data_IF_119278318648
#
_entry.id   IF_119278318648
#
_cell.length_a   1.000
_cell.length_b   1.000
_cell.length_c   1.000
_cell.angle_alpha   90.00
_cell.angle_beta   90.00
_cell.angle_gamma   90.00
#
_symmetry.space_group_name_H-M   'P 1'
#
loop_
_entity.id
_entity.type
_entity.pdbx_description
1 polymer ?
#
# COMPACT_ATOMS: atom_id res chain seq x y z
N UNK A 1 13.11 -8.81 -37.37
CA UNK A 1 12.18 -9.08 -36.38
C UNK A 1 12.14 -8.21 -34.87
N UNK A 2 11.54 -6.91 -34.73
CA UNK A 2 11.94 -6.56 -33.24
C UNK A 2 11.37 -7.64 -32.16
N UNK A 3 12.35 -7.30 -31.42
CA UNK A 3 12.24 -8.80 -30.17
C UNK A 3 10.61 -7.79 -29.58
N UNK A 4 10.10 -8.82 -29.37
CA UNK A 4 8.70 -8.09 -28.09
C UNK A 4 9.34 -7.81 -26.80
N UNK A 5 8.76 -6.66 -26.63
CA UNK A 5 9.26 -5.53 -25.61
C UNK A 5 8.02 -6.63 -24.37
N UNK A 6 7.05 -7.37 -24.55
CA UNK A 6 6.57 -7.67 -23.36
C UNK A 6 7.23 -9.17 -23.13
N UNK A 7 8.21 -9.74 -23.72
CA UNK A 7 9.11 -11.13 -23.77
C UNK A 7 9.93 -10.65 -22.83
N UNK A 8 11.01 -9.94 -23.06
CA UNK A 8 11.46 -9.45 -22.11
C UNK A 8 11.13 -8.67 -21.06
N UNK A 9 10.32 -7.91 -20.65
CA UNK A 9 9.52 -7.37 -19.16
C UNK A 9 8.98 -8.51 -18.42
N UNK A 10 8.55 -9.77 -19.59
CA UNK A 10 7.85 -11.04 -18.82
C UNK A 10 8.74 -11.60 -17.69
N UNK A 11 9.96 -12.27 -18.94
CA UNK A 11 11.40 -12.51 -18.38
C UNK A 11 11.65 -11.85 -17.24
N UNK A 12 12.13 -10.59 -17.04
CA UNK A 12 12.41 -9.68 -15.67
C UNK A 12 11.76 -9.99 -14.71
N UNK A 13 10.27 -10.13 -14.91
CA UNK A 13 9.10 -10.76 -14.04
C UNK A 13 9.69 -11.54 -13.37
N UNK A 14 9.26 -12.02 -13.96
CA UNK A 14 9.35 -14.02 -13.58
C UNK A 14 10.52 -14.29 -12.74
N UNK A 15 11.83 -13.73 -12.85
CA UNK A 15 12.86 -13.82 -12.03
C UNK A 15 12.78 -13.47 -10.96
N UNK A 16 11.64 -12.08 -10.32
CA UNK A 16 11.24 -11.89 -9.15
C UNK A 16 10.65 -13.09 -8.13
N UNK A 17 9.88 -13.42 -9.24
CA UNK A 17 8.82 -14.45 -8.35
C UNK A 17 9.46 -15.73 -7.62
N UNK A 18 11.41 -15.27 -8.13
CA UNK A 18 11.73 -16.56 -7.10
C UNK A 18 11.73 -16.11 -5.29
N UNK A 19 11.95 -14.93 -5.26
CA UNK A 19 12.42 -13.98 -4.36
C UNK A 19 10.94 -14.25 -3.67
N UNK A 20 9.43 -14.84 -4.22
CA UNK A 20 8.48 -15.12 -2.81
C UNK A 20 8.24 -15.71 -2.18
N UNK A 21 7.87 -15.75 -0.73
CA UNK A 21 8.17 -16.92 -0.05
C UNK A 21 7.29 -18.45 -0.61
N UNK A 22 8.10 -19.23 -0.59
CA UNK A 22 8.12 -20.50 -0.64
C UNK A 22 6.98 -21.37 -0.43
N UNK A 23 6.35 -22.42 -0.11
CA UNK A 23 5.30 -22.67 0.31
C UNK A 23 5.61 -23.39 1.70
N UNK A 24 6.72 -24.20 1.84
CA UNK A 24 7.03 -24.78 2.46
C UNK A 24 7.42 -23.67 3.98
N UNK A 25 8.04 -22.89 3.51
CA UNK A 25 8.16 -21.17 4.56
C UNK A 25 6.49 -21.04 5.01
N UNK A 26 6.01 -20.93 4.42
CA UNK A 26 4.42 -20.34 4.56
C UNK A 26 4.04 -21.16 5.68
N UNK A 27 3.86 -23.06 4.99
CA UNK A 27 3.66 -23.68 6.37
C UNK A 27 3.96 -23.56 7.57
N UNK A 28 5.51 -23.49 7.38
CA UNK A 28 6.54 -23.01 9.20
C UNK A 28 6.00 -22.23 9.76
N UNK A 29 5.29 -20.84 9.02
CA UNK A 29 5.07 -19.51 9.64
C UNK A 29 3.59 -20.17 10.42
N UNK A 30 3.02 -20.85 10.01
CA UNK A 30 1.72 -21.32 10.74
C UNK A 30 1.82 -21.88 11.88
N UNK A 31 2.74 -22.51 12.31
CA UNK A 31 3.39 -23.66 13.47
C UNK A 31 4.27 -22.38 14.79
N UNK A 32 4.73 -21.13 13.87
CA UNK A 32 4.86 -20.02 14.60
C UNK A 32 4.01 -19.64 15.56
N UNK A 33 4.68 -19.53 17.29
CA UNK A 33 4.15 -19.76 18.40
C UNK A 33 3.68 -18.02 18.68
N UNK A 34 4.42 -17.19 18.06
CA UNK A 34 4.21 -15.58 18.37
C UNK A 34 4.67 -15.11 16.57
N UNK A 35 4.55 -13.76 16.75
CA UNK A 35 5.00 -12.08 15.30
C UNK A 35 6.39 -12.50 15.64
N UNK A 36 6.94 -12.64 16.72
CA UNK A 36 8.66 -12.76 16.85
C UNK A 36 9.06 -13.87 15.98
N UNK A 37 8.36 -15.22 16.05
CA UNK A 37 9.15 -16.16 15.53
C UNK A 37 8.88 -15.63 13.48
N UNK A 38 7.54 -15.26 13.07
CA UNK A 38 7.54 -15.29 11.85
C UNK A 38 8.23 -13.87 11.56
N UNK A 39 8.68 -13.21 12.30
CA UNK A 39 9.83 -11.69 12.08
C UNK A 39 11.27 -12.32 11.54
N UNK A 40 11.43 -13.27 12.51
CA UNK A 40 13.23 -14.11 12.54
C UNK A 40 12.85 -15.18 11.08
N UNK A 41 11.45 -15.57 10.85
CA UNK A 41 11.64 -16.72 9.53
C UNK A 41 11.82 -15.65 8.35
N UNK A 42 11.05 -14.31 8.62
CA UNK A 42 11.21 -13.51 7.13
C UNK A 42 12.35 -12.77 6.88
N UNK A 43 13.50 -12.76 8.21
CA UNK A 43 14.87 -12.01 8.36
C UNK A 43 15.76 -12.88 7.04
N UNK A 44 15.80 -14.45 7.06
CA UNK A 44 16.19 -15.48 6.02
C UNK A 44 15.50 -15.02 4.25
N UNK A 45 14.84 -14.06 3.69
CA UNK A 45 14.55 -14.17 2.99
C UNK A 45 14.20 -12.83 2.51
N UNK A 46 13.79 -12.30 1.40
CA UNK A 46 13.87 -10.98 0.57
C UNK A 46 12.99 -9.69 1.50
N UNK A 47 12.55 -10.15 2.57
CA UNK A 47 12.00 -9.17 3.29
C UNK A 47 12.81 -9.08 4.41
N UNK A 48 14.17 -9.05 4.65
CA UNK A 48 15.39 -8.85 5.22
C UNK A 48 15.59 -7.66 5.28
N UNK A 49 15.91 -6.63 4.21
CA UNK A 49 16.36 -5.73 3.59
C UNK A 49 15.18 -4.48 4.42
N UNK A 50 14.11 -4.51 4.00
CA UNK A 50 13.35 -3.56 5.15
C UNK A 50 12.89 -4.04 6.41
N UNK A 51 12.73 -4.82 6.63
CA UNK A 51 12.79 -5.63 8.41
C UNK A 51 14.01 -4.59 9.17
N UNK A 52 15.13 -4.88 8.48
CA UNK A 52 16.29 -4.00 9.25
C UNK A 52 16.33 -2.49 9.19
N UNK A 53 15.83 -1.62 8.24
CA UNK A 53 15.30 -0.75 8.17
C UNK A 53 14.67 -0.03 9.03
N UNK A 54 13.75 -0.75 9.80
CA UNK A 54 12.68 -0.43 10.34
C UNK A 54 13.12 -0.91 11.79
N UNK A 55 13.56 -2.15 12.13
CA UNK A 55 13.78 -2.58 13.38
C UNK A 55 14.53 -1.72 14.28
N UNK A 56 14.96 -0.32 14.28
CA UNK A 56 15.56 0.44 14.94
C UNK A 56 14.21 0.94 15.61
N UNK A 57 13.16 0.97 15.17
CA UNK A 57 11.99 2.41 15.41
C UNK A 57 10.95 1.62 15.97
N UNK A 58 10.42 0.01 15.39
CA UNK A 58 9.57 -0.61 15.42
C UNK A 58 10.00 -1.99 15.70
N UNK A 59 8.81 -2.89 16.60
CA UNK A 59 8.94 -4.10 17.05
C UNK A 59 7.58 -5.00 17.12
N UNK A 60 7.83 -6.00 17.10
CA UNK A 60 6.51 -7.18 17.09
C UNK A 60 5.51 -7.12 15.69
N UNK A 61 4.29 -6.96 15.85
CA UNK A 61 3.71 -6.88 14.58
C UNK A 61 3.68 -5.29 13.70
N UNK A 62 3.84 -4.43 14.18
CA UNK A 62 3.91 -2.81 13.83
C UNK A 62 5.66 -3.19 12.88
N UNK A 63 6.69 -4.07 13.01
CA UNK A 63 7.62 -4.51 12.38
C UNK A 63 7.16 -4.82 11.20
N UNK A 64 6.33 -5.73 11.36
CA UNK A 64 6.19 -6.82 10.59
C UNK A 64 5.49 -5.90 9.76
N UNK A 65 4.29 -5.74 10.01
CA UNK A 65 3.31 -4.82 8.80
C UNK A 65 4.07 -3.87 8.07
N UNK A 66 4.92 -3.04 8.64
CA UNK A 66 5.75 -1.38 7.94
C UNK A 66 6.47 -2.62 6.98
N UNK A 67 7.47 -3.24 7.18
CA UNK A 67 8.48 -3.59 6.37
C UNK A 67 7.95 -4.86 5.06
N UNK A 68 6.81 -5.62 5.40
CA UNK A 68 5.57 -5.72 4.46
C UNK A 68 5.00 -5.11 3.59
N UNK A 69 4.93 -4.18 4.35
CA UNK A 69 4.43 -2.82 3.32
C UNK A 69 5.50 -2.34 2.49
N UNK A 70 6.66 -2.08 2.91
CA UNK A 70 7.12 -1.45 2.05
C UNK A 70 8.00 -2.28 1.22
N UNK A 71 8.56 -3.62 1.35
CA UNK A 71 8.73 -5.04 0.44
C UNK A 71 7.48 -4.70 -0.94
N UNK A 72 6.23 -4.64 -0.20
CA UNK A 72 5.15 -4.74 -1.20
C UNK A 72 4.97 -3.57 -2.21
N UNK A 73 5.30 -2.19 -1.41
CA UNK A 73 5.57 -1.63 -2.76
C UNK A 73 6.52 -1.09 -3.31
N UNK A 74 7.64 -1.63 -2.87
CA UNK A 74 9.11 -1.70 -3.63
C UNK A 74 8.71 -2.74 -4.75
N UNK A 75 8.45 -3.70 -4.62
CA UNK A 75 7.96 -4.88 -5.77
C UNK A 75 7.15 -4.41 -6.79
N UNK A 76 6.27 -3.30 -6.05
CA UNK A 76 5.10 -3.18 -7.13
C UNK A 76 5.75 -2.20 -8.37
N UNK A 77 6.64 -1.39 -7.77
CA UNK A 77 7.34 -0.40 -8.59
C UNK A 77 8.53 -0.90 -9.40
N UNK A 78 9.16 -1.87 -8.82
CA UNK A 78 9.87 -2.70 -10.35
C UNK A 78 9.09 -3.22 -11.09
N UNK A 79 7.96 -4.09 -10.22
CA UNK A 79 6.82 -4.47 -11.76
C UNK A 79 6.72 -3.52 -12.99
N UNK A 80 6.22 -2.51 -12.04
CA UNK A 80 5.68 -1.07 -13.33
C UNK A 80 7.03 -0.68 -14.09
N UNK A 81 7.73 -0.71 -13.53
CA UNK A 81 9.31 -0.31 -14.16
C UNK A 81 9.40 -0.83 -15.42
N UNK A 82 9.65 -2.39 -14.69
CA UNK A 82 9.62 -3.53 -15.93
C UNK A 82 8.75 -3.64 -17.10
N UNK A 83 7.33 -2.89 -16.52
CA UNK A 83 6.45 -2.89 -17.96
C UNK A 83 6.64 -1.89 -19.28
N UNK A 84 6.52 -2.50 -19.98
CA UNK A 84 6.92 -1.63 -21.36
C UNK A 84 5.28 -0.40 -21.78
N UNK A 85 6.22 0.46 -22.25
CA UNK A 85 5.67 1.79 -22.35
C UNK A 85 3.87 1.68 -22.05
N UNK A 86 3.79 0.83 -23.71
CA UNK A 86 2.08 0.61 -23.99
C UNK A 86 1.60 -0.04 -22.96
N UNK A 87 2.04 -1.00 -21.81
CA UNK A 87 1.36 -1.60 -21.01
C UNK A 87 1.06 -0.96 -19.50
N UNK A 88 1.70 -0.09 -19.27
CA UNK A 88 1.70 1.10 -18.16
C UNK A 88 0.67 1.92 -17.75
N UNK A 89 -0.46 2.08 -18.69
CA UNK A 89 -1.28 2.56 -18.44
C UNK A 89 -2.58 2.04 -17.77
N UNK A 90 -2.08 0.28 -18.27
CA UNK A 90 -2.96 -0.59 -17.64
C UNK A 90 -2.49 -1.66 -16.06
N UNK A 91 -1.16 -1.70 -16.42
CA UNK A 91 -0.49 -1.80 -14.76
C UNK A 91 -0.87 -0.96 -13.77
N UNK A 92 -1.02 0.43 -14.25
CA UNK A 92 -1.38 1.82 -13.61
C UNK A 92 -2.90 1.63 -12.86
N UNK A 93 -3.36 1.89 -13.80
CA UNK A 93 -5.26 1.43 -13.26
C UNK A 93 -4.96 0.40 -12.20
N UNK A 94 -4.40 -0.86 -12.35
CA UNK A 94 -4.45 -2.34 -11.16
C UNK A 94 -3.81 -1.23 -9.81
N UNK A 95 -2.96 -0.70 -9.88
CA UNK A 95 -2.01 -0.27 -8.72
C UNK A 95 -2.99 0.96 -8.52
N UNK A 96 -3.50 1.80 -8.84
CA UNK A 96 -4.38 2.66 -8.14
C UNK A 96 -5.58 1.83 -6.99
N UNK A 97 -5.64 0.87 -7.04
CA UNK A 97 -6.46 0.20 -5.41
C UNK A 97 -5.83 0.42 -5.06
N UNK A 98 -4.59 0.81 -4.66
CA UNK A 98 -3.73 0.96 -3.54
C UNK A 98 -4.24 2.46 -2.67
N UNK A 99 -3.91 3.50 -3.72
CA UNK A 99 -4.50 4.43 -3.88
C UNK A 99 -6.22 4.64 -3.08
N UNK A 100 -7.26 4.02 -3.17
CA UNK A 100 -8.28 3.65 -2.22
C UNK A 100 -7.79 2.99 -0.97
N UNK A 101 -7.32 1.81 -1.16
CA UNK A 101 -7.08 1.20 0.48
C UNK A 101 -6.74 2.56 1.32
N UNK A 102 -5.60 2.92 1.05
CA UNK A 102 -5.15 4.23 1.53
C UNK A 102 -6.27 5.43 1.74
N UNK A 103 -6.79 5.61 1.09
CA UNK A 103 -8.01 6.88 0.82
C UNK A 103 -9.19 6.17 2.10
N UNK A 104 -9.51 4.68 2.24
CA UNK A 104 -10.54 4.02 2.72
C UNK A 104 -10.27 3.83 4.48
N UNK A 105 -8.58 3.97 4.69
CA UNK A 105 -7.82 3.99 5.63
C UNK A 105 -8.06 5.15 6.60
N UNK A 106 -7.37 6.39 5.87
CA UNK A 106 -7.72 7.96 6.11
C UNK A 106 -9.09 7.97 6.70
N UNK A 107 -10.43 7.80 5.99
CA UNK A 107 -11.53 8.35 6.46
C UNK A 107 -12.00 7.20 7.62
N UNK A 108 -11.55 6.54 7.87
CA UNK A 108 -11.91 5.08 8.68
C UNK A 108 -11.33 5.38 9.88
N UNK A 109 -9.66 5.94 10.03
CA UNK A 109 -9.12 6.45 11.10
C UNK A 109 -10.08 8.11 11.76
N UNK A 110 -10.12 8.96 10.71
CA UNK A 110 -10.87 9.99 10.80
C UNK A 110 -12.08 9.84 11.66
N UNK A 111 -12.95 8.87 10.98
CA UNK A 111 -14.31 8.75 11.90
C UNK A 111 -13.93 8.28 12.99
N UNK A 112 -12.88 7.26 13.29
CA UNK A 112 -12.66 6.75 14.90
C UNK A 112 -12.02 8.06 15.50
N UNK A 113 -11.80 9.10 15.04
CA UNK A 113 -10.52 9.99 15.94
C UNK A 113 -9.31 9.56 16.37
N UNK A 114 -8.68 8.86 15.17
CA UNK A 114 -7.61 8.22 15.36
C UNK A 114 -5.89 9.50 15.41
N UNK A 115 -4.83 9.24 15.82
CA UNK A 115 -4.00 10.31 15.69
C UNK A 115 -3.61 10.17 14.39
N UNK A 116 -3.22 11.42 13.79
CA UNK A 116 -2.46 11.66 12.28
C UNK A 116 -1.09 9.99 12.19
N UNK A 117 -0.78 10.45 13.33
CA UNK A 117 0.51 9.79 13.03
C UNK A 117 0.45 8.28 13.14
N UNK A 118 -0.40 8.08 14.30
CA UNK A 118 -0.84 6.23 14.22
C UNK A 118 -1.35 5.87 12.98
N UNK A 119 -1.87 6.47 12.12
CA UNK A 119 -2.76 6.17 10.23
C UNK A 119 -1.55 6.32 9.81
N UNK A 120 -0.96 7.36 9.62
CA UNK A 120 0.46 7.20 8.34
C UNK A 120 0.97 6.34 8.76
N UNK A 121 1.40 5.39 9.53
CA UNK A 121 2.83 4.54 9.98
C UNK A 121 2.16 2.94 9.20
N UNK A 122 0.75 3.31 9.36
CA UNK A 122 -0.31 2.09 8.47
C UNK A 122 -0.38 1.98 6.89
N UNK A 123 -0.34 3.33 6.43
CA UNK A 123 -0.63 3.86 5.13
C UNK A 123 0.78 2.83 4.44
N UNK A 124 -0.04 2.10 3.25
CA UNK A 124 0.39 1.67 2.26
C UNK A 124 1.63 2.32 1.35
N UNK A 125 2.60 2.65 2.03
CA UNK A 125 3.94 3.44 0.93
C UNK A 125 4.99 3.08 1.63
N UNK A 126 6.01 3.46 0.95
CA UNK A 126 7.55 2.62 1.40
C UNK A 126 8.28 4.24 0.67
N UNK A 127 9.12 5.03 2.11
CA UNK A 127 9.90 5.97 2.03
C UNK A 127 9.66 7.13 0.69
N UNK A 128 8.75 8.11 1.04
CA UNK A 128 8.16 9.37 0.34
C UNK A 128 7.71 8.50 -0.63
N UNK A 129 7.38 7.29 -1.42
CA UNK A 129 6.55 6.44 -2.02
C UNK A 129 5.59 5.75 -2.10
N UNK A 130 4.23 6.55 -2.05
CA UNK A 130 3.03 5.10 -1.77
C UNK A 130 2.99 4.22 -2.63
N UNK A 131 2.71 2.79 -2.54
CA UNK A 131 2.37 1.97 -3.45
C UNK A 131 1.39 2.52 -4.56
N UNK A 132 0.66 3.20 -4.42
CA UNK A 132 -0.63 3.93 -5.52
C UNK A 132 0.82 4.83 -6.45
N UNK A 133 1.28 5.85 -5.77
CA UNK A 133 2.39 7.14 -6.43
C UNK A 133 2.73 6.54 -8.01
N UNK A 134 3.41 5.28 -8.20
CA UNK A 134 3.99 4.60 -9.17
C UNK A 134 3.23 4.56 -10.18
N UNK A 135 1.62 4.95 -10.61
CA UNK A 135 0.59 5.01 -11.19
C UNK A 135 -0.43 5.74 -10.91
N UNK A 136 -0.54 6.01 -9.24
CA UNK A 136 -1.91 6.34 -8.73
C UNK A 136 -1.66 8.15 -8.65
N UNK A 137 -2.72 8.80 -8.57
CA UNK A 137 -3.07 10.05 -8.20
C UNK A 137 -2.36 10.68 -7.04
N UNK A 138 -2.09 9.93 -6.46
CA UNK A 138 -1.60 10.54 -4.62
C UNK A 138 -0.37 10.46 -4.32
N UNK A 139 0.37 11.55 -4.12
CA UNK A 139 1.59 11.22 -3.88
C UNK A 139 1.74 11.43 -1.91
N UNK A 140 2.70 10.87 -1.05
CA UNK A 140 2.73 11.24 0.10
C UNK A 140 2.41 12.72 0.57
N UNK A 141 2.77 13.69 0.51
CA UNK A 141 2.33 14.94 0.59
C UNK A 141 1.02 14.84 0.90
N UNK A 142 -0.07 14.65 -0.46
CA UNK A 142 -1.42 14.46 -0.79
C UNK A 142 -1.86 13.38 0.37
N UNK A 143 -1.45 12.21 0.86
CA UNK A 143 -2.30 11.69 1.83
C UNK A 143 -1.86 12.28 3.39
N UNK A 144 -0.70 12.70 3.43
CA UNK A 144 -0.72 13.43 4.73
C UNK A 144 -1.66 15.23 4.36
N UNK A 145 -1.38 15.74 3.65
CA UNK A 145 -2.56 16.58 3.51
C UNK A 145 -4.55 16.62 3.82
N UNK A 146 -4.55 14.97 3.71
CA UNK A 146 -6.20 14.00 3.62
C UNK A 146 -5.62 13.62 5.13
N UNK A 147 -4.83 13.28 5.45
CA UNK A 147 -4.95 13.19 7.24
C UNK A 147 -5.19 14.36 7.88
N UNK A 148 -4.59 15.56 7.79
CA UNK A 148 -4.80 16.72 8.29
C UNK A 148 -6.01 17.39 8.17
N UNK A 149 -6.46 17.03 7.27
CA UNK A 149 -8.16 17.47 6.87
C UNK A 149 -8.98 17.60 8.45
N UNK A 150 -10.34 17.98 8.69
CA UNK A 150 -10.99 18.52 9.46
C UNK A 150 -11.78 17.53 9.81
N UNK A 151 -12.34 16.89 8.85
CA UNK A 151 -13.49 15.85 9.03
C UNK A 151 -13.12 14.78 7.68
N UNK A 152 -14.28 13.55 7.50
CA UNK A 152 -14.21 13.28 6.59
C UNK A 152 -14.76 13.35 5.16
N UNK A 153 -15.71 14.52 5.53
CA UNK A 153 -16.38 15.33 4.40
C UNK A 153 -15.39 16.58 3.88
N UNK A 154 -14.28 17.05 4.21
CA UNK A 154 -13.34 17.69 4.01
C UNK A 154 -12.00 17.25 3.13
N UNK A 155 -12.56 15.92 4.25
CA UNK A 155 -11.20 15.09 3.01
C UNK A 155 -12.05 14.17 1.70
N UNK A 156 -13.10 13.77 1.53
CA UNK A 156 -14.33 13.40 0.17
C UNK A 156 -14.05 14.89 -0.46
N UNK A 157 -14.29 15.85 -0.15
CA UNK A 157 -13.88 17.19 -0.97
C UNK A 157 -12.84 17.64 -1.38
N UNK A 158 -11.61 17.48 -1.15
CA UNK A 158 -10.24 17.59 -1.49
C UNK A 158 -10.40 16.18 -2.04
N UNK A 159 -10.49 15.29 -2.27
CA UNK A 159 -10.25 13.93 -2.86
C UNK A 159 -11.48 14.04 -4.54
N UNK A 160 -12.23 15.51 -5.13
CA UNK A 160 -12.61 15.83 -5.96
C UNK A 160 -11.64 15.84 -7.29
N UNK A 161 -10.31 16.84 -6.83
CA UNK A 161 -9.26 17.13 -7.68
C UNK A 161 -8.32 15.91 -7.99
N UNK A 162 -8.76 14.44 -7.58
CA UNK A 162 -8.11 13.22 -8.01
C UNK A 162 -8.88 12.35 -8.38
N UNK A 163 -10.39 12.62 -8.89
CA UNK A 163 -11.66 12.01 -9.30
C UNK A 163 -11.72 10.86 -8.47
N UNK A 164 -11.49 10.66 -7.41
CA UNK A 164 -11.80 9.38 -5.89
C UNK A 164 -13.16 10.77 -4.93
N UNK A 165 -13.35 11.62 -5.25
CA UNK A 165 -14.16 12.59 -4.34
C UNK A 165 -15.78 12.91 -5.30
N UNK A 166 -15.63 12.48 -6.00
CA UNK A 166 -16.82 12.49 -6.99
C UNK A 166 -17.77 11.22 -6.56
N UNK A 167 -16.90 10.04 -6.36
CA UNK A 167 -17.68 8.96 -5.62
C UNK A 167 -18.47 8.74 -4.15
N UNK A 168 -17.58 9.65 -3.54
CA UNK A 168 -17.56 9.54 -2.23
C UNK A 168 -18.65 10.52 -1.57
N UNK A 169 -18.73 11.85 -2.08
CA UNK A 169 -19.40 12.24 -1.87
C UNK A 169 -20.85 12.14 -1.72
N UNK A 170 -21.60 11.73 -2.44
CA UNK A 170 -22.81 10.64 -2.68
C UNK A 170 -22.60 9.77 -0.61
N UNK A 171 -22.04 9.22 -0.42
CA UNK A 171 -21.58 8.41 0.53
C UNK A 171 -21.47 9.05 1.85
N UNK A 172 -20.81 10.59 1.63
CA UNK A 172 -20.47 11.51 3.05
C UNK A 172 -22.05 11.58 3.97
N UNK A 173 -22.81 11.97 2.70
CA UNK A 173 -24.44 12.39 2.97
C UNK A 173 -25.01 11.46 4.25
N UNK A 174 -24.67 10.23 3.56
CA UNK A 174 -25.26 8.67 3.91
C UNK A 174 -24.15 8.35 5.79
N UNK A 175 -22.84 9.05 5.24
CA UNK A 175 -22.26 8.37 6.84
C UNK A 175 -22.56 9.49 7.70
N UNK A 176 -23.05 11.05 7.53
CA UNK A 176 -23.14 12.37 8.46
C UNK A 176 -24.98 12.00 9.00
N UNK A 177 -25.25 10.88 8.80
CA UNK A 177 -26.35 10.52 8.73
C UNK A 177 -26.28 9.66 10.01
N UNK A 178 -25.76 8.31 9.81
CA UNK A 178 -25.48 6.96 10.26
C UNK A 178 -24.41 7.01 11.12
N UNK A 179 -23.64 7.90 10.78
CA UNK A 179 -22.10 7.56 11.65
C UNK A 179 -21.47 5.89 11.41
N UNK A 180 -22.05 5.30 10.07
CA UNK A 180 -21.48 4.29 9.42
C UNK A 180 -20.44 4.63 8.62
N UNK A 181 -19.14 4.16 8.85
CA UNK A 181 -18.52 4.35 7.62
C UNK A 181 -18.48 3.21 6.56
N UNK A 182 -19.12 2.41 6.93
CA UNK A 182 -19.68 0.94 5.95
C UNK A 182 -19.84 1.14 4.30
N UNK A 183 -20.42 2.21 4.04
CA UNK A 183 -20.80 2.16 2.84
C UNK A 183 -19.13 3.55 1.72
N UNK A 184 -18.34 3.73 2.63
CA UNK A 184 -16.97 4.62 2.57
C UNK A 184 -15.52 4.34 1.98
#
# INVERSE_FOLDING_TARGET
MGANPYASSHGRLRADFTAFLPKDLFVRMLAAKDVGEIVKMLDGTAYSFDLNQVRATHQGIALMEIAVNRTFVRRNRHAFEATPFSGRPVVGAYLRRWDIENISLILASKAKGRSIGDTEQELVSSRDTPAGLIAGKLTLDDFRNLLAQPSVEAIANQLVKFDYGAALLPLVEEYSRSHDIFPL
#
